data_IF_273088291807
#
_entry.id   IF_273088291807
#
_cell.length_a   1.000
_cell.length_b   1.000
_cell.length_c   1.000
_cell.angle_alpha   90.00
_cell.angle_beta   90.00
_cell.angle_gamma   90.00
#
_symmetry.space_group_name_H-M   'P 1'
#
loop_
_entity.id
_entity.type
_entity.pdbx_description
1 polymer ?
#
# COMPACT_ATOMS: atom_id res chain seq x y z
N UNK A 1 -27.34 -13.07 71.51
CA UNK A 1 -27.08 -13.45 70.02
C UNK A 1 -26.06 -12.29 68.88
N UNK A 2 -25.04 -12.23 69.10
CA UNK A 2 -23.88 -11.24 68.03
C UNK A 2 -24.00 -12.32 66.33
N UNK A 3 -24.55 -12.01 65.71
CA UNK A 3 -23.74 -12.45 64.41
C UNK A 3 -22.70 -11.74 63.84
N UNK A 4 -21.45 -12.45 63.11
CA UNK A 4 -20.16 -11.46 62.67
C UNK A 4 -20.75 -11.99 61.55
N UNK A 5 -20.63 -10.94 60.42
CA UNK A 5 -20.43 -11.06 59.49
C UNK A 5 -19.26 -10.97 58.83
N UNK A 6 -18.47 -11.62 58.65
CA UNK A 6 -17.05 -11.64 57.80
C UNK A 6 -17.45 -11.41 56.24
N UNK A 7 -16.32 -10.48 55.89
CA UNK A 7 -16.44 -9.65 54.57
C UNK A 7 -15.68 -10.80 53.66
N UNK A 8 -16.39 -11.59 52.65
CA UNK A 8 -15.83 -12.26 51.42
C UNK A 8 -15.01 -11.61 50.61
N UNK A 9 -13.97 -11.22 50.77
CA UNK A 9 -12.72 -11.24 49.97
C UNK A 9 -12.70 -11.94 48.47
N UNK A 10 -13.57 -11.07 47.39
CA UNK A 10 -13.56 -12.02 45.91
C UNK A 10 -12.21 -11.02 45.33
N UNK A 11 -11.41 -12.49 44.92
CA UNK A 11 -10.08 -12.62 44.67
C UNK A 11 -10.71 -12.39 43.42
N UNK A 12 -10.13 -11.80 42.47
CA UNK A 12 -10.19 -11.00 40.71
C UNK A 12 -9.41 -11.61 40.55
N UNK A 13 -8.87 -12.76 39.61
CA UNK A 13 -8.09 -13.07 39.32
C UNK A 13 -7.87 -12.37 37.60
N UNK A 14 -6.82 -11.85 37.21
CA UNK A 14 -6.71 -11.10 35.97
C UNK A 14 -6.26 -12.08 35.55
N UNK A 15 -7.08 -12.81 34.18
CA UNK A 15 -6.17 -13.73 33.45
C UNK A 15 -5.46 -12.59 32.40
N UNK A 16 -4.36 -12.33 32.58
CA UNK A 16 -3.30 -12.07 31.54
C UNK A 16 -2.74 -12.87 30.77
N UNK A 17 -4.03 -12.59 29.31
CA UNK A 17 -3.80 -13.43 28.05
C UNK A 17 -2.48 -13.17 27.47
N UNK A 18 -1.25 -14.00 27.71
CA UNK A 18 -0.28 -13.79 26.80
C UNK A 18 -0.37 -13.18 25.68
N UNK A 19 0.11 -12.19 25.12
CA UNK A 19 0.19 -11.16 23.78
C UNK A 19 0.63 -11.95 22.64
N UNK A 20 0.97 -13.10 22.25
CA UNK A 20 2.09 -13.83 21.08
C UNK A 20 2.60 -13.37 20.24
N UNK A 21 3.77 -12.90 20.30
CA UNK A 21 4.20 -11.72 19.22
C UNK A 21 3.84 -12.42 17.86
N UNK A 22 3.12 -11.68 16.92
CA UNK A 22 2.65 -12.82 15.71
C UNK A 22 4.28 -12.82 14.46
N UNK A 23 4.47 -14.10 14.79
CA UNK A 23 6.01 -14.66 14.37
C UNK A 23 5.63 -14.14 12.51
N UNK A 24 6.76 -13.21 12.22
CA UNK A 24 7.02 -12.91 10.74
C UNK A 24 7.89 -13.80 9.68
N UNK A 25 7.68 -13.87 8.22
CA UNK A 25 8.51 -13.70 7.49
C UNK A 25 8.66 -12.63 6.33
N UNK A 26 9.75 -13.30 5.26
CA UNK A 26 10.26 -12.22 4.64
C UNK A 26 9.37 -12.51 3.10
N UNK A 27 8.89 -11.47 2.47
CA UNK A 27 8.41 -11.18 1.60
C UNK A 27 9.05 -10.90 0.25
N UNK A 28 9.20 -11.41 -0.84
CA UNK A 28 10.44 -10.71 -1.39
C UNK A 28 9.46 -11.15 -3.01
N UNK A 29 8.43 -9.73 -3.90
CA UNK A 29 7.69 -9.71 -5.00
C UNK A 29 8.69 -9.26 -5.79
N UNK A 30 8.87 -10.24 -7.14
CA UNK A 30 9.60 -9.97 -8.31
C UNK A 30 8.84 -9.67 -9.31
N UNK A 31 8.48 -8.56 -9.46
CA UNK A 31 7.26 -8.11 -10.50
C UNK A 31 7.90 -7.45 -11.73
N UNK A 32 7.45 -7.18 -13.02
CA UNK A 32 7.55 -6.75 -14.02
C UNK A 32 6.52 -6.09 -14.20
N UNK A 33 6.69 -4.72 -14.22
CA UNK A 33 7.26 -3.87 -14.43
C UNK A 33 7.49 -3.54 -12.62
N UNK A 34 8.33 -3.30 -12.37
CA UNK A 34 9.19 -3.66 -10.73
C UNK A 34 8.34 -2.68 -9.88
N UNK A 35 8.04 -1.33 -10.82
CA UNK A 35 7.21 -0.21 -9.80
C UNK A 35 5.48 -0.84 -9.42
N UNK A 36 5.89 -1.83 -10.01
CA UNK A 36 3.98 -2.55 -9.34
C UNK A 36 4.11 -2.33 -7.81
N UNK A 37 2.93 -1.53 -7.70
CA UNK A 37 2.39 -1.69 -6.01
C UNK A 37 2.02 -3.48 -5.63
N UNK A 38 2.57 -3.43 -4.04
CA UNK A 38 2.55 -4.77 -3.35
C UNK A 38 1.72 -4.21 -2.59
N UNK A 39 -0.03 -5.13 -2.68
CA UNK A 39 -0.62 -5.04 -0.93
C UNK A 39 -0.59 -6.28 -0.97
N UNK A 40 -0.77 -6.60 0.72
CA UNK A 40 -1.06 -7.59 1.56
C UNK A 40 -2.75 -7.37 2.10
N UNK A 41 -3.48 -8.46 2.18
CA UNK A 41 -4.94 -7.99 2.82
C UNK A 41 -5.02 -6.64 2.53
N UNK A 42 -5.27 -6.34 1.52
CA UNK A 42 -5.52 -4.84 1.22
C UNK A 42 -4.72 -3.99 1.45
N UNK A 43 -3.43 -4.15 2.33
CA UNK A 43 -2.63 -2.99 2.80
C UNK A 43 -1.90 -2.62 1.73
N UNK A 44 -1.75 -1.91 0.99
CA UNK A 44 -0.06 -1.08 0.46
C UNK A 44 1.06 -1.31 1.26
N UNK A 45 2.08 -2.17 0.93
CA UNK A 45 3.51 -2.25 1.26
C UNK A 45 4.21 -1.28 0.50
N UNK A 46 4.43 -1.07 -0.58
CA UNK A 46 5.48 -0.15 -0.90
C UNK A 46 5.41 -0.95 -2.78
N UNK A 47 6.79 -0.63 -3.44
CA UNK A 47 6.27 -1.35 -5.22
C UNK A 47 7.49 -2.04 -4.58
N UNK A 48 7.15 -3.38 -5.66
CA UNK A 48 7.83 -4.65 -5.45
C UNK A 48 9.27 -3.95 -5.56
N UNK A 49 9.80 -3.60 -6.42
CA UNK A 49 11.32 -3.37 -6.92
C UNK A 49 11.45 -1.47 -6.41
N UNK A 50 12.81 -1.23 -5.95
CA UNK A 50 13.50 0.03 -5.86
C UNK A 50 14.49 0.19 -6.83
N UNK A 51 14.36 0.69 -8.15
CA UNK A 51 14.91 0.30 -9.63
C UNK A 51 15.05 -0.94 -9.51
N UNK A 52 15.76 -1.47 -10.18
CA UNK A 52 15.94 -3.00 -10.36
C UNK A 52 16.25 -3.82 -9.09
N UNK A 53 15.93 -3.45 -7.80
CA UNK A 53 16.20 -4.01 -6.92
C UNK A 53 14.75 -4.45 -6.05
N UNK A 54 14.66 -5.51 -6.55
CA UNK A 54 13.32 -6.22 -5.20
C UNK A 54 13.28 -5.80 -4.04
N UNK A 55 12.04 -5.47 -3.28
CA UNK A 55 12.40 -5.12 -2.32
C UNK A 55 11.43 -5.97 -0.95
N UNK A 56 12.44 -6.50 -0.03
CA UNK A 56 11.80 -6.91 1.03
C UNK A 56 10.52 -6.27 1.82
N UNK A 57 9.99 -6.87 2.18
CA UNK A 57 9.05 -6.87 3.42
C UNK A 57 8.43 -8.13 4.61
N UNK A 58 8.18 -7.16 5.43
CA UNK A 58 7.77 -8.22 6.74
C UNK A 58 6.50 -8.25 6.84
N UNK A 59 5.77 -9.56 6.56
CA UNK A 59 4.81 -10.09 6.57
C UNK A 59 4.17 -10.44 7.90
N UNK A 60 3.55 -10.92 8.29
CA UNK A 60 2.85 -11.80 9.42
C UNK A 60 3.54 -12.87 8.85
N UNK A 61 3.76 -14.12 9.51
CA UNK A 61 3.39 -15.95 9.15
C UNK A 61 1.85 -16.03 9.01
N UNK A 62 1.50 -17.25 8.34
CA UNK A 62 0.45 -17.56 7.72
C UNK A 62 -0.55 -17.26 6.41
N UNK A 63 -1.76 -17.53 6.06
CA UNK A 63 -1.80 -17.16 4.38
C UNK A 63 -2.41 -15.68 4.18
N UNK A 64 -2.16 -15.70 3.23
CA UNK A 64 -2.67 -13.90 2.95
C UNK A 64 -2.93 -13.61 1.22
N UNK A 65 -3.43 -12.56 1.28
CA UNK A 65 -3.90 -12.25 -0.40
C UNK A 65 -2.98 -10.95 -0.78
N UNK A 66 -2.24 -11.95 -1.47
CA UNK A 66 -0.93 -10.95 -2.78
C UNK A 66 -1.78 -10.38 -3.46
N UNK A 67 -2.33 -8.77 -3.65
CA UNK A 67 -2.47 -8.06 -4.99
C UNK A 67 -1.39 -7.52 -5.44
N UNK A 68 -1.09 -7.37 -6.75
CA UNK A 68 -0.16 -6.69 -7.62
C UNK A 68 -0.96 -5.89 -8.24
N UNK A 69 -0.67 -4.29 -8.05
CA UNK A 69 -1.54 -3.03 -9.13
C UNK A 69 -0.46 -2.89 -9.77
N UNK A 70 -0.39 -2.38 -10.70
CA UNK A 70 -0.05 -1.02 -12.02
C UNK A 70 -1.32 -0.71 -13.00
N UNK A 71 -1.53 0.61 -12.88
CA UNK A 71 -2.64 1.12 -13.64
C UNK A 71 -2.46 0.92 -15.00
N UNK A 72 -1.33 0.45 -15.60
CA UNK A 72 -1.01 -0.04 -17.34
C UNK A 72 -1.17 -1.51 -17.31
N UNK A 73 -1.92 -2.17 -16.39
CA UNK A 73 -1.78 -3.47 -16.61
C UNK A 73 -3.00 -3.96 -16.12
N UNK A 74 -2.93 -5.54 -16.29
CA UNK A 74 -4.05 -5.77 -15.38
C UNK A 74 -3.67 -6.36 -14.29
N UNK A 75 -4.70 -6.27 -13.48
CA UNK A 75 -4.37 -6.76 -11.82
C UNK A 75 -4.06 -7.97 -11.29
N UNK A 76 -3.27 -8.40 -10.73
CA UNK A 76 -2.83 -10.04 -10.62
C UNK A 76 -3.21 -10.03 -8.75
N UNK A 77 -4.20 -10.92 -8.97
CA UNK A 77 -4.53 -10.94 -7.28
C UNK A 77 -4.46 -12.49 -6.85
N UNK A 78 -3.42 -13.21 -5.73
CA UNK A 78 -3.04 -14.65 -5.16
C UNK A 78 -3.16 -14.91 -4.14
N UNK A 79 -3.48 -15.75 -3.63
CA UNK A 79 -3.15 -16.44 -2.27
C UNK A 79 -1.96 -17.07 -2.28
N UNK A 80 -1.07 -16.56 -0.78
CA UNK A 80 0.14 -16.85 -0.67
C UNK A 80 0.12 -17.45 0.92
N UNK A 81 1.23 -18.14 0.85
CA UNK A 81 2.13 -18.47 2.29
C UNK A 81 2.86 -17.75 3.06
N UNK A 82 3.21 -17.23 3.60
CA UNK A 82 4.23 -16.36 4.44
C UNK A 82 4.65 -17.63 5.57
N UNK A 83 5.91 -18.39 5.74
CA UNK A 83 6.46 -18.90 6.85
C UNK A 83 7.58 -17.89 7.58
N UNK A 84 7.12 -18.56 9.01
CA UNK A 84 7.68 -17.38 9.77
C UNK A 84 9.43 -18.01 9.74
N UNK A 85 10.07 -16.38 10.00
CA UNK A 85 11.76 -16.84 9.67
C UNK A 85 12.16 -17.18 8.30
N UNK A 86 11.47 -17.54 7.49
CA UNK A 86 11.46 -17.84 6.06
C UNK A 86 11.39 -17.07 4.68
N UNK A 87 12.08 -16.59 3.99
CA UNK A 87 11.86 -15.86 2.92
C UNK A 87 10.81 -16.60 1.79
N UNK A 88 9.61 -15.63 1.41
CA UNK A 88 8.70 -16.33 0.26
C UNK A 88 9.27 -15.33 -0.94
N UNK A 89 9.09 -15.55 -1.63
CA UNK A 89 9.48 -15.10 -3.22
C UNK A 89 8.40 -15.55 -4.24
N UNK A 90 7.68 -14.32 -4.82
CA UNK A 90 6.73 -14.33 -5.90
C UNK A 90 7.44 -13.56 -6.79
N UNK A 91 7.04 -14.46 -7.89
CA UNK A 91 7.70 -13.77 -9.87
C UNK A 91 6.39 -14.00 -10.87
N UNK A 92 6.12 -12.46 -10.59
CA UNK A 92 5.06 -11.87 -11.87
C UNK A 92 5.41 -11.66 -12.96
N UNK A 93 4.91 -11.24 -14.03
CA UNK A 93 4.86 -10.60 -15.40
C UNK A 93 3.39 -10.29 -15.13
N UNK A 94 3.14 -8.75 -15.21
CA UNK A 94 1.89 -8.51 -15.50
C UNK A 94 1.80 -8.43 -17.20
N UNK A 95 0.31 -8.27 -16.96
CA UNK A 95 -0.24 -8.02 -18.83
C UNK A 95 -0.51 -6.65 -18.89
N UNK A 96 0.29 -5.80 -20.12
CA UNK A 96 -0.09 -5.00 -20.13
C UNK A 96 -1.11 -4.22 -20.76
N UNK A 97 -2.16 -3.13 -20.76
CA UNK A 97 -3.10 -2.58 -20.62
C UNK A 97 -2.97 -1.93 -22.03
N UNK A 98 -3.81 -1.87 -23.23
CA UNK A 98 -3.86 -0.83 -24.45
C UNK A 98 -3.64 0.66 -23.89
N UNK A 99 -2.43 1.76 -24.14
CA UNK A 99 -2.36 2.66 -23.89
C UNK A 99 -3.87 3.74 -23.97
N UNK A 100 -3.80 4.73 -22.92
CA UNK A 100 -5.10 5.88 -22.89
C UNK A 100 -5.03 6.78 -23.77
N UNK A 101 -5.76 7.27 -24.58
CA UNK A 101 -5.86 8.42 -25.51
C UNK A 101 -6.36 9.90 -24.51
N UNK A 102 -5.62 10.88 -25.49
CA UNK A 102 -5.89 12.33 -25.05
C UNK A 102 -6.64 12.35 -25.28
N UNK A 103 -7.33 14.20 -25.03
CA UNK A 103 -6.23 14.87 -24.54
C UNK A 103 -5.65 14.55 -22.71
N UNK A 104 -4.83 14.62 -22.81
CA UNK A 104 -4.33 14.73 -20.87
C UNK A 104 -3.73 16.39 -20.31
N UNK A 105 -3.95 16.46 -19.09
CA UNK A 105 -3.15 17.25 -18.19
C UNK A 105 -2.42 16.27 -17.66
N UNK A 106 -1.39 17.22 -16.54
CA UNK A 106 -0.46 16.20 -15.96
C UNK A 106 -0.32 16.58 -14.23
N UNK A 107 -0.58 15.54 -13.37
CA UNK A 107 -0.54 15.83 -12.77
C UNK A 107 0.71 15.47 -11.58
N UNK A 108 1.61 15.99 -10.93
CA UNK A 108 2.76 15.89 -9.84
C UNK A 108 2.21 15.82 -8.62
N UNK A 109 3.47 15.00 -8.10
CA UNK A 109 3.16 14.99 -6.55
C UNK A 109 4.82 15.18 -6.00
N UNK A 110 4.59 16.16 -4.60
CA UNK A 110 5.89 16.32 -4.08
C UNK A 110 6.01 15.59 -2.43
N UNK A 111 6.28 14.63 -2.57
CA UNK A 111 6.54 14.20 -1.04
C UNK A 111 7.65 13.70 -0.19
N UNK A 112 7.85 13.83 0.99
CA UNK A 112 9.14 13.28 1.83
C UNK A 112 9.34 11.62 1.65
N UNK A 113 7.89 10.96 1.70
CA UNK A 113 7.99 9.78 1.05
C UNK A 113 7.78 9.39 -0.34
N UNK A 114 8.86 8.90 -0.62
CA UNK A 114 8.99 8.54 -2.14
C UNK A 114 8.30 7.43 -2.18
N UNK A 115 7.70 6.06 -1.44
CA UNK A 115 7.08 5.05 -1.83
C UNK A 115 5.57 5.32 -1.50
N UNK A 116 5.10 6.41 -0.35
CA UNK A 116 3.43 7.03 -1.05
C UNK A 116 2.82 6.34 -1.83
N UNK A 117 1.98 5.80 -1.86
CA UNK A 117 0.77 5.25 -2.93
C UNK A 117 0.22 6.46 -3.04
N UNK A 118 -0.39 6.94 -4.36
CA UNK A 118 -0.93 7.81 -4.93
C UNK A 118 -2.52 7.27 -5.51
N UNK A 119 -3.11 7.50 -5.08
CA UNK A 119 -4.73 7.03 -5.26
C UNK A 119 -5.41 8.43 -6.26
N UNK A 120 -6.20 8.06 -7.21
CA UNK A 120 -7.16 9.62 -7.76
C UNK A 120 -8.38 8.58 -7.85
N UNK A 121 -9.05 9.31 -7.19
CA UNK A 121 -10.14 8.54 -7.61
C UNK A 121 -10.67 7.07 -6.68
N UNK A 122 -10.17 6.73 -6.08
CA UNK A 122 -9.59 5.75 -5.03
C UNK A 122 -9.17 4.66 -5.82
N UNK A 123 -8.80 4.81 -7.14
CA UNK A 123 -8.07 4.15 -7.93
C UNK A 123 -6.15 4.04 -7.63
N UNK A 124 -5.46 2.90 -7.46
CA UNK A 124 -4.40 3.04 -7.38
C UNK A 124 -3.50 3.38 -8.66
N UNK A 125 -2.50 4.46 -8.58
CA UNK A 125 -1.65 4.87 -9.69
C UNK A 125 -0.37 4.31 -9.94
N UNK A 126 0.15 4.54 -8.64
CA UNK A 126 1.88 4.15 -8.77
C UNK A 126 2.27 4.92 -7.43
N UNK A 127 3.40 5.52 -6.79
CA UNK A 127 3.98 6.00 -6.04
C UNK A 127 4.58 7.35 -6.09
N UNK A 128 4.80 7.92 -5.07
CA UNK A 128 5.47 9.70 -5.44
C UNK A 128 6.36 9.92 -5.97
N UNK A 129 7.18 8.72 -5.63
CA UNK A 129 8.46 8.90 -6.94
C UNK A 129 8.48 9.15 -8.07
N UNK A 130 7.58 8.26 -9.01
CA UNK A 130 7.06 8.36 -10.34
C UNK A 130 6.48 9.41 -10.83
N UNK A 131 6.20 10.61 -9.95
CA UNK A 131 5.37 11.69 -10.55
C UNK A 131 5.69 12.75 -9.79
N UNK A 132 7.07 12.41 -9.61
CA UNK A 132 7.70 14.02 -8.64
C UNK A 132 8.63 14.96 -9.89
N UNK A 133 8.92 14.56 -10.53
CA UNK A 133 10.19 15.42 -11.96
C UNK A 133 8.59 15.92 -12.51
N UNK A 134 9.64 17.13 -13.12
CA UNK A 134 8.83 17.82 -14.21
C UNK A 134 8.40 16.90 -15.46
N UNK A 135 9.12 16.10 -16.02
CA UNK A 135 9.32 15.12 -17.00
C UNK A 135 8.39 13.93 -16.55
N UNK A 136 8.27 13.94 -15.29
CA UNK A 136 7.34 12.48 -15.42
C UNK A 136 6.02 12.92 -13.93
N UNK A 137 5.36 13.25 -14.83
CA UNK A 137 3.68 13.45 -14.11
C UNK A 137 2.59 12.40 -15.12
N UNK A 138 1.86 12.02 -13.86
CA UNK A 138 0.53 11.03 -14.38
C UNK A 138 -0.20 11.75 -15.37
N UNK A 139 -0.21 11.18 -16.50
CA UNK A 139 -0.99 11.48 -17.41
C UNK A 139 -2.83 11.24 -16.88
N UNK A 140 -3.65 12.65 -16.76
CA UNK A 140 -4.91 11.79 -16.90
C UNK A 140 -5.66 12.58 -17.60
N UNK A 141 -6.85 12.31 -18.39
CA UNK A 141 -7.82 13.30 -18.89
C UNK A 141 -8.47 14.91 -17.98
N UNK A 142 -8.42 16.02 -18.78
CA UNK A 142 -8.79 16.61 -18.33
C UNK A 142 -10.32 16.59 -17.00
N UNK A 143 -10.16 17.14 -15.90
CA UNK A 143 -11.29 16.74 -15.17
C UNK A 143 -11.01 17.04 -13.37
N UNK A 144 -12.01 16.66 -13.18
CA UNK A 144 -11.84 16.97 -11.15
C UNK A 144 -11.46 15.88 -11.27
N UNK A 145 -10.55 15.54 -10.03
CA UNK A 145 -10.33 14.16 -9.38
C UNK A 145 -9.61 14.19 -7.71
N UNK A 146 -10.04 13.70 -7.01
CA UNK A 146 -9.67 13.12 -5.70
C UNK A 146 -8.72 12.81 -5.43
N UNK A 147 -7.23 13.39 -5.27
CA UNK A 147 -5.90 12.94 -5.52
C UNK A 147 -5.43 12.65 -3.68
N UNK A 148 -5.23 10.96 -3.24
CA UNK A 148 -4.58 10.78 -2.16
C UNK A 148 -3.59 10.23 -2.03
N UNK A 149 -2.84 11.05 -1.16
CA UNK A 149 -1.50 10.21 -0.82
C UNK A 149 -1.44 9.35 0.05
N UNK A 150 -1.05 8.24 0.30
CA UNK A 150 -1.04 7.08 1.28
C UNK A 150 0.33 6.73 1.65
N UNK A 151 0.80 7.53 2.41
CA UNK A 151 2.32 7.54 2.93
C UNK A 151 2.68 5.60 3.53
N UNK A 152 4.12 4.93 3.29
CA UNK A 152 4.02 3.96 3.75
C UNK A 152 3.54 3.89 5.14
N UNK A 153 4.22 4.84 6.16
CA UNK A 153 3.76 5.35 7.69
C UNK A 153 3.17 6.48 7.74
N UNK A 154 2.65 6.62 8.56
CA UNK A 154 1.71 7.96 9.03
C UNK A 154 0.50 7.76 8.72
N UNK A 155 -0.38 9.30 8.37
CA UNK A 155 -1.90 9.77 8.17
C UNK A 155 -1.88 10.04 6.31
N UNK A 156 -3.03 9.53 5.51
CA UNK A 156 -3.17 9.95 4.33
C UNK A 156 -3.38 11.32 4.22
N UNK A 157 -2.86 11.99 3.03
CA UNK A 157 -3.23 13.36 2.58
C UNK A 157 -4.30 12.92 1.71
N UNK A 158 -5.38 14.33 1.18
CA UNK A 158 -6.80 14.22 0.33
C UNK A 158 -6.46 15.59 0.41
N UNK A 159 -6.67 15.57 -1.31
CA UNK A 159 -6.83 16.82 -2.15
C UNK A 159 -7.44 16.64 -3.00
N UNK A 160 -8.52 17.31 -3.49
CA UNK A 160 -9.32 17.75 -4.70
C UNK A 160 -8.76 18.50 -6.12
N UNK A 161 -8.59 18.04 -7.24
CA UNK A 161 -7.79 19.18 -7.99
C UNK A 161 -8.25 19.39 -9.03
N UNK A 162 -8.55 20.26 -10.10
CA UNK A 162 -8.55 20.29 -11.42
C UNK A 162 -7.26 20.09 -12.20
N UNK A 163 -7.66 19.35 -13.35
CA UNK A 163 -7.23 19.28 -14.39
C UNK A 163 -7.48 19.43 -15.74
N UNK A 164 -6.74 20.75 -16.38
CA UNK A 164 -6.84 20.75 -17.44
C UNK A 164 -6.21 20.22 -18.63
N UNK A 165 -6.49 20.50 -20.10
CA UNK A 165 -5.71 19.78 -21.08
C UNK A 165 -4.17 20.27 -20.78
N UNK A 166 -2.94 19.54 -21.17
CA UNK A 166 -1.67 20.37 -21.25
C UNK A 166 -1.25 21.50 -20.28
N UNK A 167 -1.82 20.96 -19.19
CA UNK A 167 -1.66 22.03 -17.75
C UNK A 167 -0.88 20.73 -16.88
N UNK A 168 -0.17 21.39 -15.56
CA UNK A 168 0.51 20.61 -14.68
C UNK A 168 -0.03 21.30 -12.93
N UNK A 169 -0.85 20.44 -12.70
CA UNK A 169 -1.08 20.35 -10.99
C UNK A 169 -0.08 19.21 -10.35
N UNK A 170 0.46 20.64 -9.20
CA UNK A 170 1.42 20.05 -7.93
C UNK A 170 0.19 19.72 -6.74
N UNK A 171 0.48 17.67 -6.49
CA UNK A 171 -0.35 18.02 -4.89
C UNK A 171 0.28 17.56 -4.15
N UNK A 172 0.72 17.86 -3.05
CA UNK A 172 1.58 17.74 -1.44
C UNK A 172 1.46 16.94 -0.84
#
# INVERSE_FOLDING_TARGET
MKRIFGPALAILLLFVLPLAAQQTGKLVVKADPGRTGVFVDGKYLGPAANFRVARTYNVAAGDHELKLEEPRYEEVVKKITVTANKKTVVAEKLKALPPPKGPFGRLRTESTDKFAAVYVNNKFYGHTDEFSNSSQGLLLPPGEYEVRIEPTSGSPVTQKVKLEADRTVVVK
#
